data_IF_764555898614
#
_entry.id   IF_764555898614
#
_cell.length_a   1.000
_cell.length_b   1.000
_cell.length_c   1.000
_cell.angle_alpha   90.00
_cell.angle_beta   90.00
_cell.angle_gamma   90.00
#
_symmetry.space_group_name_H-M   'P 1'
#
loop_
_entity.id
_entity.type
_entity.pdbx_description
1 polymer ?
#
# COMPACT_ATOMS: atom_id res chain seq x y z
N UNK A 1 -28.80 -1.21 -14.78
CA UNK A 1 -27.34 -1.81 -14.48
C UNK A 1 -27.38 -2.82 -13.57
N UNK A 2 -26.68 -3.70 -13.66
CA UNK A 2 -26.05 -4.89 -12.27
C UNK A 2 -25.26 -4.54 -11.90
N UNK A 3 -24.90 -5.40 -10.96
CA UNK A 3 -23.72 -5.09 -9.58
C UNK A 3 -22.79 -6.07 -10.68
N UNK A 4 -21.40 -5.81 -10.67
CA UNK A 4 -20.26 -6.88 -10.70
C UNK A 4 -20.23 -8.24 -10.90
N UNK A 5 -20.19 -9.22 -10.97
CA UNK A 5 -20.14 -10.73 -10.77
C UNK A 5 -18.81 -10.61 -9.52
N UNK A 6 -19.48 -12.04 -8.20
CA UNK A 6 -19.03 -11.85 -7.18
C UNK A 6 -19.52 -12.98 -6.19
N UNK A 7 -18.60 -12.78 -5.09
CA UNK A 7 -19.21 -13.28 -4.44
C UNK A 7 -18.81 -13.10 -2.86
N UNK A 8 -19.64 -12.56 -2.04
CA UNK A 8 -19.83 -11.98 -0.18
C UNK A 8 -18.85 -12.93 0.87
N UNK A 9 -18.52 -13.98 0.40
CA UNK A 9 -17.60 -15.05 0.81
C UNK A 9 -18.46 -15.76 2.25
N UNK A 10 -18.17 -15.81 3.49
CA UNK A 10 -18.35 -15.84 4.52
C UNK A 10 -19.84 -14.74 5.12
N UNK A 11 -20.95 -14.42 6.39
CA UNK A 11 -21.24 -14.15 6.97
C UNK A 11 -20.35 -13.23 7.98
N UNK A 12 -20.00 -11.85 7.74
CA UNK A 12 -19.38 -10.89 8.60
C UNK A 12 -18.11 -10.68 8.10
N UNK A 13 -17.01 -11.77 7.80
CA UNK A 13 -15.98 -11.18 7.73
C UNK A 13 -15.38 -11.67 6.19
N UNK A 14 -16.63 -12.32 5.29
CA UNK A 14 -16.42 -12.43 3.70
C UNK A 14 -15.31 -13.21 3.58
N UNK A 15 -14.41 -12.38 2.35
CA UNK A 15 -13.04 -13.46 2.19
C UNK A 15 -11.58 -12.73 2.86
N UNK A 16 -11.67 -11.91 3.69
CA UNK A 16 -10.83 -11.46 4.90
C UNK A 16 -9.86 -12.38 4.90
N UNK A 17 -9.78 -13.36 5.51
CA UNK A 17 -9.00 -14.14 6.31
C UNK A 17 -8.13 -15.10 4.87
N UNK A 18 -8.89 -15.16 3.70
CA UNK A 18 -8.15 -15.62 2.52
C UNK A 18 -7.29 -14.68 2.21
N UNK A 19 -7.66 -13.28 2.00
CA UNK A 19 -7.02 -12.22 1.31
C UNK A 19 -5.70 -12.28 2.42
N UNK A 20 -5.83 -12.16 3.96
CA UNK A 20 -5.15 -11.76 4.57
C UNK A 20 -3.59 -12.98 4.56
N UNK A 21 -4.14 -14.24 4.37
CA UNK A 21 -3.07 -15.89 4.19
C UNK A 21 -2.52 -15.50 2.85
N UNK A 22 -3.18 -15.19 1.98
CA UNK A 22 -2.34 -14.83 0.83
C UNK A 22 -1.30 -13.61 0.91
N UNK A 23 -1.28 -12.54 1.36
CA UNK A 23 -0.57 -11.59 1.23
C UNK A 23 0.41 -11.97 2.94
N UNK A 24 0.26 -13.06 3.47
CA UNK A 24 1.45 -14.01 3.87
C UNK A 24 2.44 -14.82 3.75
N UNK A 25 2.06 -14.77 2.07
CA UNK A 25 2.75 -15.99 1.43
C UNK A 25 3.75 -15.51 0.48
N UNK A 26 4.91 -16.25 0.00
CA UNK A 26 5.57 -16.04 -1.51
C UNK A 26 5.12 -15.25 -2.33
N UNK A 27 3.92 -15.88 -2.82
CA UNK A 27 2.97 -15.55 -3.76
C UNK A 27 1.40 -14.77 -3.46
N UNK A 28 1.59 -13.61 -3.15
CA UNK A 28 -0.20 -12.46 -2.85
C UNK A 28 -1.13 -13.33 -3.93
N UNK A 29 -0.65 -13.23 -5.15
CA UNK A 29 -1.44 -13.20 -6.31
C UNK A 29 -2.71 -14.16 -6.24
N UNK A 30 -2.54 -15.25 -5.97
CA UNK A 30 -3.96 -16.59 -5.83
C UNK A 30 -4.88 -16.19 -5.56
N UNK A 31 -5.02 -15.01 -4.73
CA UNK A 31 -6.41 -14.89 -4.31
C UNK A 31 -6.87 -13.77 -5.13
N UNK A 32 -6.30 -13.12 -6.18
CA UNK A 32 -6.96 -11.85 -6.81
C UNK A 32 -6.98 -12.76 -8.58
N UNK A 33 -5.95 -13.96 -8.80
CA UNK A 33 -6.22 -14.80 -10.05
C UNK A 33 -6.80 -15.70 -10.35
N UNK A 34 -7.25 -16.56 -9.15
CA UNK A 34 -8.60 -17.37 -9.15
C UNK A 34 -9.89 -16.26 -9.06
N UNK A 35 -9.78 -15.18 -8.68
CA UNK A 35 -11.08 -13.96 -8.60
C UNK A 35 -11.27 -13.74 -10.34
N UNK A 36 -10.30 -13.25 -10.43
CA UNK A 36 -10.16 -12.55 -12.02
C UNK A 36 -10.86 -14.04 -13.02
N UNK A 37 -10.27 -15.17 -12.65
CA UNK A 37 -10.41 -15.94 -14.01
C UNK A 37 -11.97 -16.46 -13.70
N UNK A 38 -12.55 -16.18 -12.44
CA UNK A 38 -13.51 -16.63 -12.18
C UNK A 38 -14.76 -15.35 -12.29
N UNK A 39 -14.67 -14.64 -12.19
CA UNK A 39 -15.65 -13.69 -12.73
C UNK A 39 -15.32 -11.94 -12.95
N UNK A 40 -13.92 -12.49 -13.60
CA UNK A 40 -13.15 -10.92 -14.59
C UNK A 40 -12.73 -10.01 -13.71
N UNK A 41 -12.03 -9.30 -14.60
CA UNK A 41 -11.08 -8.44 -14.14
C UNK A 41 -11.72 -6.92 -12.97
N UNK A 42 -13.19 -7.29 -13.16
CA UNK A 42 -13.90 -6.19 -11.96
C UNK A 42 -15.04 -7.15 -11.56
N UNK A 43 -14.76 -6.88 -9.70
CA UNK A 43 -15.59 -7.94 -9.35
C UNK A 43 -16.10 -7.81 -7.48
N UNK A 44 -17.23 -8.18 -7.47
CA UNK A 44 -17.36 -8.37 -5.97
C UNK A 44 -17.21 -9.29 -5.24
N UNK A 45 -16.45 -8.41 -4.18
CA UNK A 45 -16.50 -9.61 -2.66
C UNK A 45 -16.19 -9.00 -1.34
N UNK A 46 -16.38 -9.22 -0.52
CA UNK A 46 -16.25 -8.69 1.48
C UNK A 46 -15.26 -9.32 1.75
N UNK A 47 -14.38 -7.99 1.77
CA UNK A 47 -13.14 -7.59 2.88
C UNK A 47 -13.04 -6.85 3.82
N UNK A 48 -12.43 -6.51 4.84
CA UNK A 48 -12.40 -5.71 6.31
C UNK A 48 -13.72 -5.45 6.48
N UNK A 49 -14.77 -6.02 6.65
CA UNK A 49 -15.92 -5.68 7.19
C UNK A 49 -16.85 -5.20 6.10
N UNK A 50 -16.85 -4.92 4.93
CA UNK A 50 -17.27 -4.40 3.96
C UNK A 50 -17.58 -4.80 2.53
N UNK A 51 -18.47 -4.82 2.27
CA UNK A 51 -18.48 -4.99 0.68
C UNK A 51 -17.98 -4.48 -0.18
N UNK A 52 -17.14 -5.03 -1.23
CA UNK A 52 -15.88 -4.75 -1.96
C UNK A 52 -16.65 -4.50 -3.43
N UNK A 53 -16.40 -3.68 -3.87
CA UNK A 53 -15.86 -3.89 -5.69
C UNK A 53 -14.04 -3.61 -5.85
N UNK A 54 -13.89 -5.11 -6.21
CA UNK A 54 -12.20 -5.23 -6.29
C UNK A 54 -12.05 -4.86 -8.00
N UNK A 55 -10.85 -4.11 -8.68
CA UNK A 55 -10.64 -4.10 -9.57
C UNK A 55 -9.27 -4.09 -9.73
N UNK A 56 -9.17 -5.20 -10.59
CA UNK A 56 -7.53 -5.51 -11.08
C UNK A 56 -7.47 -5.08 -12.85
N UNK A 57 -8.47 -4.04 -13.25
CA UNK A 57 -8.74 -3.59 -14.30
C UNK A 57 -7.86 -2.52 -14.10
N UNK A 58 -6.96 -1.97 -15.55
CA UNK A 58 -6.33 -0.71 -15.55
C UNK A 58 -6.78 0.55 -15.89
N UNK A 59 -7.67 0.66 -17.00
CA UNK A 59 -9.07 1.67 -16.63
C UNK A 59 -9.72 1.91 -16.10
N UNK A 60 -10.17 0.77 -15.37
CA UNK A 60 -11.41 1.26 -13.69
C UNK A 60 -10.34 1.69 -12.66
N UNK A 61 -9.22 1.27 -12.37
CA UNK A 61 -8.13 1.99 -11.96
C UNK A 61 -7.82 3.36 -11.90
N UNK A 62 -7.32 3.79 -13.57
CA UNK A 62 -6.89 4.55 -13.55
C UNK A 62 -8.50 6.02 -13.53
N UNK A 63 -9.85 5.51 -13.76
CA UNK A 63 -10.71 6.08 -13.33
C UNK A 63 -11.04 6.37 -12.09
N UNK A 64 -10.70 5.52 -11.04
CA UNK A 64 -10.72 5.79 -9.78
C UNK A 64 -10.13 7.06 -9.12
N UNK A 65 -8.99 6.56 -9.62
CA UNK A 65 -7.71 7.43 -9.19
C UNK A 65 -7.95 8.94 -9.89
N UNK A 66 -8.09 9.01 -11.24
CA UNK A 66 -8.64 10.09 -11.38
C UNK A 66 -9.83 11.03 -10.92
N UNK A 67 -10.60 10.50 -10.35
CA UNK A 67 -11.59 11.19 -9.94
C UNK A 67 -11.79 11.16 -8.11
N UNK A 68 -10.46 10.48 -7.51
CA UNK A 68 -9.99 10.79 -6.40
C UNK A 68 -10.65 12.38 -5.76
N UNK A 69 -11.81 12.62 -4.37
CA UNK A 69 -11.96 13.80 -3.86
C UNK A 69 -13.15 14.37 -4.69
N UNK A 70 -13.88 13.64 -6.02
CA UNK A 70 -14.86 14.01 -6.54
C UNK A 70 -15.92 13.08 -6.34
N UNK A 71 -15.33 11.69 -6.76
CA UNK A 71 -16.51 10.42 -6.96
C UNK A 71 -16.18 9.20 -5.91
N UNK A 72 -14.98 9.17 -5.66
CA UNK A 72 -14.33 8.26 -5.07
C UNK A 72 -13.09 9.12 -3.71
N UNK A 73 -13.35 8.51 -2.09
CA UNK A 73 -12.38 8.86 -1.77
C UNK A 73 -11.52 7.52 -0.95
N UNK A 74 -10.37 8.39 -0.59
CA UNK A 74 -9.46 7.50 0.32
C UNK A 74 -10.10 6.73 1.23
N UNK A 75 -10.10 5.62 2.03
CA UNK A 75 -10.55 4.96 2.91
C UNK A 75 -9.77 3.79 3.12
N UNK A 76 -9.35 3.46 4.11
CA UNK A 76 -8.31 2.76 5.19
C UNK A 76 -9.29 2.21 5.99
N UNK A 77 -9.04 0.45 5.94
CA UNK A 77 -9.18 -0.22 7.32
C UNK A 77 -8.76 0.50 9.00
N UNK A 78 -9.83 0.46 9.83
CA UNK A 78 -9.89 1.59 11.17
C UNK A 78 -7.96 0.76 12.07
N UNK A 79 -7.59 0.02 11.55
CA UNK A 79 -6.41 -0.53 11.90
C UNK A 79 -5.20 0.76 11.20
N UNK A 80 -5.30 1.08 9.91
CA UNK A 80 -4.39 1.61 9.28
C UNK A 80 -4.37 3.29 9.80
N UNK A 81 -5.74 3.53 10.06
CA UNK A 81 -6.10 5.15 10.50
C UNK A 81 -5.43 5.43 11.95
N UNK A 82 -5.42 3.98 12.53
CA UNK A 82 -4.85 4.32 13.90
C UNK A 82 -3.71 4.63 13.80
N UNK A 83 -2.75 3.24 12.99
CA UNK A 83 -1.37 3.55 13.34
C UNK A 83 -1.35 4.83 12.79
N UNK A 84 -1.69 5.27 11.85
CA UNK A 84 -0.91 6.08 11.15
C UNK A 84 -1.55 7.81 11.66
N UNK A 85 -2.22 8.17 12.32
CA UNK A 85 -2.97 8.80 12.83
C UNK A 85 -3.56 10.29 12.02
N UNK A 86 -4.42 10.46 12.61
CA UNK A 86 -5.37 11.61 11.29
C UNK A 86 -4.66 12.56 10.73
N UNK A 87 -3.82 12.86 11.09
CA UNK A 87 -3.10 14.30 10.50
C UNK A 87 -1.91 13.04 9.34
N UNK A 88 -1.95 12.16 9.67
CA UNK A 88 -1.01 11.27 8.03
C UNK A 88 -1.45 11.81 6.93
N UNK A 89 -0.23 12.31 5.75
CA UNK A 89 -0.78 12.05 4.79
C UNK A 89 -1.72 11.51 3.93
N UNK A 90 -1.46 10.06 4.41
CA UNK A 90 -2.52 8.86 3.67
C UNK A 90 -3.96 9.31 4.06
N UNK A 91 -4.08 9.77 5.25
CA UNK A 91 -5.49 9.99 5.63
C UNK A 91 -6.22 11.35 5.53
N UNK A 92 -5.22 12.38 5.34
CA UNK A 92 -5.41 13.99 5.10
C UNK A 92 -6.42 13.97 3.67
N UNK A 93 -7.32 14.21 3.88
CA UNK A 93 -8.39 14.85 2.86
C UNK A 93 -8.34 16.58 1.95
N UNK A 94 -8.65 16.59 0.58
CA UNK A 94 -9.26 18.07 0.27
C UNK A 94 -7.62 18.88 0.30
N UNK A 95 -7.99 20.33 0.73
CA UNK A 95 -7.04 21.11 0.80
C UNK A 95 -5.77 21.07 1.30
N UNK A 96 -6.23 20.54 2.57
CA UNK A 96 -5.51 20.59 3.55
C UNK A 96 -4.26 19.15 3.15
N UNK A 97 -4.42 17.96 2.22
CA UNK A 97 -3.63 17.19 1.96
C UNK A 97 -3.04 17.57 0.51
N UNK A 98 -3.66 18.59 -0.25
CA UNK A 98 -2.94 19.21 -0.89
C UNK A 98 -2.04 20.04 -0.51
N UNK A 99 -2.28 20.94 0.31
CA UNK A 99 -0.91 21.47 0.95
C UNK A 99 0.11 20.70 1.43
N UNK A 100 -0.15 19.77 2.37
CA UNK A 100 0.85 19.22 2.59
C UNK A 100 1.82 18.68 1.97
N UNK A 101 0.80 17.56 0.95
CA UNK A 101 1.69 16.86 0.36
C UNK A 101 2.46 18.00 -1.28
N UNK A 102 1.87 19.59 -1.08
CA UNK A 102 3.19 19.49 -1.86
C UNK A 102 4.14 21.10 -0.90
N UNK A 103 3.80 20.75 -0.19
CA UNK A 103 5.35 21.03 1.18
C UNK A 103 6.13 20.09 1.27
N UNK A 104 5.72 18.79 1.59
CA UNK A 104 6.58 17.52 1.40
C UNK A 104 7.05 17.21 0.36
N UNK A 105 6.70 17.45 -1.08
CA UNK A 105 7.16 17.99 -2.17
C UNK A 105 8.08 18.64 -2.63
N UNK A 106 7.87 19.93 -2.25
CA UNK A 106 8.65 21.12 -2.42
C UNK A 106 10.11 20.46 -1.08
N UNK A 107 10.16 20.13 0.23
CA UNK A 107 11.37 19.55 0.73
C UNK A 107 11.85 18.66 0.01
N UNK A 108 11.54 17.69 -0.58
CA UNK A 108 12.22 16.65 -1.36
C UNK A 108 12.25 17.07 -2.55
N UNK A 109 12.78 18.05 -3.20
CA UNK A 109 12.78 18.81 -4.26
C UNK A 109 13.79 19.88 -4.22
N UNK A 110 14.36 20.50 -2.70
CA UNK A 110 15.10 21.16 -2.64
C UNK A 110 16.35 20.44 -2.92
N UNK A 111 17.03 21.45 -3.93
CA UNK A 111 18.54 21.19 -4.35
C UNK A 111 19.49 20.83 -2.82
N UNK A 112 19.39 21.58 -1.71
CA UNK A 112 20.31 21.41 -0.83
C UNK A 112 19.58 20.44 0.26
N UNK A 113 18.84 20.12 0.30
CA UNK A 113 18.61 18.74 0.91
C UNK A 113 18.86 17.81 -0.01
N UNK A 114 18.72 16.91 -1.29
CA UNK A 114 18.83 16.57 -2.40
C UNK A 114 20.35 16.27 -1.90
N UNK A 115 20.67 17.05 -2.19
CA UNK A 115 23.08 17.02 -2.24
C UNK A 115 23.36 15.88 -1.13
N UNK A 116 22.34 16.69 0.47
CA UNK A 116 23.34 16.24 1.61
C UNK A 116 22.44 14.77 1.72
N UNK A 117 21.02 14.74 1.46
CA UNK A 117 20.18 13.29 1.53
C UNK A 117 21.34 12.35 0.57
N UNK A 118 21.45 12.46 -0.52
CA UNK A 118 21.94 11.60 -1.21
C UNK A 118 23.14 11.10 -1.28
N UNK A 119 23.96 11.93 -0.18
CA UNK A 119 25.15 11.68 0.10
C UNK A 119 25.51 10.66 1.15
N UNK A 120 23.93 11.17 2.12
CA UNK A 120 24.15 10.20 3.25
C UNK A 120 23.18 8.94 2.78
N UNK A 121 23.03 8.48 2.01
CA UNK A 121 22.07 7.78 1.00
C UNK A 121 23.09 6.87 0.74
N UNK A 122 24.21 7.08 -0.08
CA UNK A 122 25.70 6.63 -0.57
C UNK A 122 26.04 5.46 0.50
N UNK A 123 26.41 7.07 1.64
CA UNK A 123 27.17 6.49 2.76
C UNK A 123 26.76 5.27 3.39
N UNK A 124 25.21 5.47 3.67
CA UNK A 124 24.05 4.37 4.30
C UNK A 124 24.25 2.92 3.42
N UNK A 125 23.81 3.13 2.05
CA UNK A 125 23.98 1.83 1.10
C UNK A 125 25.49 1.48 0.80
N UNK A 126 26.52 2.01 0.81
CA UNK A 126 27.86 1.47 0.67
C UNK A 126 27.92 0.61 2.41
N UNK A 127 28.07 1.27 3.49
CA UNK A 127 27.68 0.41 4.69
C UNK A 127 26.96 -0.35 5.07
N UNK A 128 25.67 -0.55 4.54
CA UNK A 128 24.84 -1.45 4.30
C UNK A 128 25.68 -2.45 3.58
N UNK A 129 25.70 -2.78 2.26
CA UNK A 129 26.51 -3.37 1.25
C UNK A 129 28.11 -4.20 1.75
N UNK A 130 29.18 -3.33 2.48
CA UNK A 130 30.28 -3.48 2.91
C UNK A 130 29.78 -4.85 3.98
N UNK A 131 28.59 -4.89 4.89
CA UNK A 131 28.68 -5.76 5.63
C UNK A 131 28.03 -7.34 4.91
N UNK A 132 27.87 -6.96 3.94
CA UNK A 132 27.40 -8.40 3.37
C UNK A 132 28.14 -9.23 2.71
N UNK A 133 28.03 -10.85 2.73
CA UNK A 133 28.78 -11.62 2.50
C UNK A 133 28.54 -12.32 0.94
N UNK A 134 29.27 -13.25 0.55
CA UNK A 134 29.40 -13.26 -1.05
C UNK A 134 27.72 -13.93 -1.33
N UNK A 135 27.18 -14.46 -0.56
CA UNK A 135 25.44 -14.96 -0.71
C UNK A 135 24.83 -13.96 -0.32
N UNK A 136 23.72 -13.55 -0.65
CA UNK A 136 22.94 -12.36 0.36
C UNK A 136 21.52 -12.44 -0.53
N UNK A 137 20.53 -12.95 0.51
CA UNK A 137 19.03 -12.82 0.48
C UNK A 137 18.12 -11.91 0.54
N UNK A 138 18.24 -11.30 -0.54
CA UNK A 138 17.56 -9.20 -0.13
C UNK A 138 16.74 -9.29 0.34
N UNK A 139 15.53 -10.24 0.43
CA UNK A 139 14.45 -10.67 0.99
C UNK A 139 14.47 -10.59 2.56
N UNK A 140 15.93 -11.21 3.16
CA UNK A 140 16.53 -11.56 4.34
C UNK A 140 16.78 -10.35 5.16
N UNK A 141 17.60 -9.44 4.06
CA UNK A 141 18.26 -7.88 4.23
C UNK A 141 17.64 -6.95 4.78
N UNK A 142 16.67 -7.01 3.91
CA UNK A 142 15.35 -5.96 3.85
C UNK A 142 14.67 -6.23 5.13
N UNK A 143 14.12 -6.96 5.70
CA UNK A 143 13.57 -7.31 6.87
C UNK A 143 14.17 -7.07 8.03
N UNK A 144 15.89 -6.97 8.06
CA UNK A 144 16.41 -6.44 9.35
C UNK A 144 16.52 -4.93 9.39
N UNK A 145 16.33 -4.36 8.09
CA UNK A 145 15.84 -2.87 8.43
C UNK A 145 14.79 -2.39 9.85
N UNK A 146 13.46 -3.37 9.91
CA UNK A 146 12.62 -3.07 10.84
C UNK A 146 13.03 -3.38 12.44
N UNK A 147 14.33 -3.94 12.52
CA UNK A 147 14.78 -4.04 13.65
C UNK A 147 15.61 -3.11 14.58
N UNK A 148 14.94 -1.60 14.38
CA UNK A 148 16.02 -0.47 14.87
C UNK A 148 16.08 -1.29 16.80
N UNK A 149 17.65 -1.28 16.91
CA UNK A 149 17.38 -1.56 18.22
C UNK A 149 16.87 -0.45 18.91
N UNK A 150 16.20 -0.41 19.88
CA UNK A 150 15.77 0.27 21.51
C UNK A 150 16.73 0.78 21.57
N UNK A 151 16.82 2.00 21.57
CA UNK A 151 17.82 2.75 22.17
C UNK A 151 17.25 2.91 23.89
N UNK A 152 18.16 2.10 24.82
CA UNK A 152 18.31 2.02 26.24
C UNK A 152 18.95 3.44 26.59
#
# INVERSE_FOLDING_TARGET
MGLPPGSLGLPLIGETLQLIAAYKTENPEPFVDARVARYGSVFMTHIFGEPTVFSADPETNRFVLQNEGKLFECSYPASICNLLGKHSLLLMKGSLHKRMHSLTMSFANSSIIKDHLMLDIDRLVRFNLDSWSSRVLLMEEAKKVNKYPDKE
#
